data_IF_406079260461
#
_entry.id   IF_406079260461
#
_cell.length_a   1.000
_cell.length_b   1.000
_cell.length_c   1.000
_cell.angle_alpha   90.00
_cell.angle_beta   90.00
_cell.angle_gamma   90.00
#
_symmetry.space_group_name_H-M   'P 1'
#
loop_
_entity.id
_entity.type
_entity.pdbx_description
1 polymer ?
#
# COMPACT_ATOMS: atom_id res chain seq x y z
N UNK A 1 12.63 -6.63 7.99
CA UNK A 1 12.46 -7.91 8.93
C UNK A 1 12.80 -9.04 8.56
N UNK A 2 13.47 -9.89 8.93
CA UNK A 2 13.66 -11.03 7.60
C UNK A 2 12.81 -12.11 9.09
N UNK A 3 12.71 -11.83 9.92
CA UNK A 3 12.11 -12.93 11.25
C UNK A 3 11.38 -11.88 12.41
N UNK A 4 10.27 -11.71 12.09
CA UNK A 4 9.48 -10.38 13.18
C UNK A 4 9.23 -10.98 14.40
N UNK A 5 9.74 -12.09 14.77
CA UNK A 5 9.52 -13.19 16.04
C UNK A 5 10.70 -12.82 17.18
N UNK A 6 11.90 -13.06 16.12
CA UNK A 6 13.16 -12.74 16.89
C UNK A 6 13.51 -11.72 17.24
N UNK A 7 13.04 -10.63 16.52
CA UNK A 7 13.02 -9.01 16.19
C UNK A 7 12.03 -8.54 17.50
N UNK A 8 11.04 -9.06 17.62
CA UNK A 8 10.19 -8.75 18.82
C UNK A 8 11.05 -9.65 20.10
N UNK A 9 11.70 -10.49 20.09
CA UNK A 9 12.01 -10.98 21.30
C UNK A 9 13.62 -10.12 21.51
N UNK A 10 14.33 -9.77 20.43
CA UNK A 10 15.49 -8.75 21.11
C UNK A 10 15.22 -7.60 21.38
N UNK A 11 14.21 -6.65 21.16
CA UNK A 11 13.56 -5.51 21.56
C UNK A 11 12.87 -5.62 23.07
N UNK A 12 12.04 -7.07 23.07
CA UNK A 12 11.96 -6.80 24.60
C UNK A 12 12.79 -6.58 25.62
N UNK A 13 13.83 -7.10 25.25
CA UNK A 13 15.20 -7.42 25.96
C UNK A 13 16.25 -6.02 26.28
N UNK A 14 15.77 -4.51 25.06
CA UNK A 14 16.16 -3.59 25.15
C UNK A 14 16.38 -2.75 26.42
N UNK A 15 15.51 -2.80 27.13
CA UNK A 15 15.15 -2.45 29.04
C UNK A 15 16.03 -3.11 29.80
N UNK A 16 17.22 -3.81 29.05
CA UNK A 16 18.09 -4.40 30.37
C UNK A 16 19.42 -3.73 30.33
N UNK A 17 20.18 -4.10 31.84
CA UNK A 17 21.45 -2.99 32.37
C UNK A 17 22.29 -2.74 31.43
N UNK A 18 22.98 -1.71 30.68
CA UNK A 18 24.21 -2.44 29.63
C UNK A 18 23.85 -2.62 28.37
N UNK A 19 22.02 -2.97 28.53
CA UNK A 19 22.01 -3.47 26.82
C UNK A 19 21.95 -2.11 25.94
N UNK A 20 22.74 -2.58 24.80
CA UNK A 20 22.73 -1.60 23.40
C UNK A 20 22.00 -2.07 22.41
N UNK A 21 20.64 -1.79 21.81
CA UNK A 21 20.36 -2.21 20.94
C UNK A 21 19.69 -1.08 19.52
N UNK A 22 20.16 -1.33 18.54
CA UNK A 22 20.31 -1.15 17.40
C UNK A 22 19.30 -2.00 16.53
N UNK A 23 18.95 -1.16 15.85
CA UNK A 23 17.12 -1.27 15.30
C UNK A 23 16.75 -0.34 14.64
N UNK A 24 15.59 -0.46 13.39
CA UNK A 24 15.50 0.24 12.68
C UNK A 24 13.70 0.84 13.45
N UNK A 25 14.06 1.99 12.91
CA UNK A 25 12.39 2.93 13.56
C UNK A 25 11.19 1.94 13.20
N UNK A 26 11.14 1.19 12.68
CA UNK A 26 9.84 0.30 12.65
C UNK A 26 9.98 -1.23 13.45
N UNK A 27 11.16 -1.27 13.90
CA UNK A 27 11.69 -2.67 14.27
C UNK A 27 10.52 -2.50 15.94
N UNK A 28 10.09 -4.16 16.31
CA UNK A 28 9.64 -3.91 17.38
C UNK A 28 7.96 -3.17 17.66
N UNK A 29 7.86 -3.11 16.50
CA UNK A 29 6.69 -2.11 16.71
C UNK A 29 5.01 -3.01 17.51
N UNK A 30 4.53 -2.83 18.19
CA UNK A 30 3.86 -3.38 19.15
C UNK A 30 4.59 -3.83 20.30
N UNK A 31 5.84 -4.12 20.52
CA UNK A 31 6.33 -4.63 21.69
C UNK A 31 6.92 -4.08 22.10
N UNK A 32 6.54 -4.15 23.76
CA UNK A 32 6.52 -3.65 25.26
C UNK A 32 8.36 -3.37 25.30
N UNK A 33 8.76 -2.28 26.14
CA UNK A 33 9.80 -2.67 26.24
C UNK A 33 10.33 -2.81 27.84
N UNK A 34 10.32 -3.35 28.12
CA UNK A 34 10.16 -3.13 30.34
C UNK A 34 11.08 -3.20 30.46
N UNK A 35 11.76 -2.15 31.59
CA UNK A 35 13.01 -2.03 32.10
C UNK A 35 13.64 -3.37 32.61
N UNK A 36 14.79 -3.76 33.47
CA UNK A 36 14.97 -4.66 34.05
C UNK A 36 14.96 -6.02 32.92
N UNK A 37 14.01 -5.79 31.57
CA UNK A 37 13.97 -6.90 30.65
C UNK A 37 13.05 -7.51 30.93
N UNK A 38 12.20 -8.73 30.04
CA UNK A 38 11.46 -9.38 29.58
C UNK A 38 11.55 -10.65 30.56
N UNK A 39 11.03 -10.93 31.83
CA UNK A 39 11.06 -12.08 32.83
C UNK A 39 11.14 -13.38 31.73
N UNK A 40 9.84 -13.18 31.08
CA UNK A 40 9.50 -14.69 30.57
C UNK A 40 9.93 -15.34 29.67
N UNK A 41 10.55 -14.48 28.40
CA UNK A 41 11.19 -14.46 27.14
C UNK A 41 12.83 -15.13 27.98
N UNK A 42 13.55 -14.66 29.13
CA UNK A 42 14.39 -14.75 30.15
C UNK A 42 14.37 -16.38 30.32
N UNK A 43 13.52 -16.44 30.99
CA UNK A 43 12.94 -17.61 31.79
C UNK A 43 12.99 -18.93 30.84
N UNK A 44 12.39 -18.85 29.88
CA UNK A 44 12.19 -19.62 28.34
C UNK A 44 13.59 -19.87 28.02
N UNK A 45 14.26 -18.94 27.60
CA UNK A 45 16.10 -19.02 27.11
C UNK A 45 16.50 -19.70 27.48
N UNK A 46 16.72 -20.07 29.07
CA UNK A 46 17.16 -20.51 30.12
C UNK A 46 16.30 -21.89 30.22
N UNK A 47 15.15 -22.07 30.54
CA UNK A 47 14.86 -23.22 30.06
C UNK A 47 14.73 -24.15 29.13
N UNK A 48 15.04 -23.65 28.21
CA UNK A 48 15.33 -23.84 26.60
C UNK A 48 17.23 -24.83 26.79
N UNK A 49 18.22 -23.82 27.55
CA UNK A 49 19.60 -24.35 27.53
C UNK A 49 19.76 -24.80 28.69
N UNK A 50 18.91 -24.73 29.73
CA UNK A 50 19.75 -26.03 30.94
C UNK A 50 19.07 -27.38 31.41
N UNK A 51 17.96 -26.92 30.81
CA UNK A 51 16.29 -28.17 30.78
C UNK A 51 16.01 -27.83 32.48
N UNK A 52 15.95 -26.87 32.86
CA UNK A 52 15.07 -26.20 34.20
C UNK A 52 14.02 -25.79 33.57
N UNK A 53 12.88 -26.43 34.78
CA UNK A 53 11.63 -26.19 34.14
C UNK A 53 11.34 -24.80 34.25
N UNK A 54 11.02 -24.26 33.72
CA UNK A 54 9.95 -22.92 33.18
C UNK A 54 9.39 -22.33 34.34
N UNK A 55 8.44 -23.08 35.12
CA UNK A 55 7.82 -22.50 36.33
C UNK A 55 8.63 -22.61 37.56
N UNK A 56 9.90 -23.16 37.89
CA UNK A 56 11.35 -22.38 38.89
C UNK A 56 12.04 -21.42 37.89
N UNK A 57 12.01 -21.29 37.02
CA UNK A 57 13.07 -19.91 36.44
C UNK A 57 12.18 -18.94 36.38
N UNK A 58 10.70 -18.98 36.08
CA UNK A 58 10.43 -17.85 36.03
C UNK A 58 10.19 -16.57 36.98
N UNK A 59 10.04 -17.23 38.80
CA UNK A 59 9.99 -16.36 39.67
C UNK A 59 11.43 -15.85 40.33
N UNK A 60 12.27 -16.46 39.77
CA UNK A 60 13.83 -15.88 39.54
C UNK A 60 13.84 -15.11 39.03
N UNK A 61 13.49 -15.17 37.36
CA UNK A 61 13.86 -13.78 36.99
C UNK A 61 12.98 -12.66 37.03
N UNK A 62 11.81 -12.70 37.59
CA UNK A 62 10.42 -11.91 37.65
C UNK A 62 11.60 -10.76 38.91
N UNK A 63 12.04 -11.95 40.00
CA UNK A 63 12.68 -10.84 40.70
C UNK A 63 14.16 -10.31 40.73
N UNK A 64 14.59 -10.66 39.57
CA UNK A 64 15.83 -9.83 38.67
C UNK A 64 15.74 -8.98 38.37
N UNK A 65 14.39 -9.10 37.43
CA UNK A 65 14.57 -7.80 36.37
C UNK A 65 13.50 -6.86 37.38
N UNK A 66 13.45 -7.46 38.30
CA UNK A 66 12.26 -6.21 39.20
C UNK A 66 13.60 -4.86 40.05
N UNK A 67 14.81 -5.76 40.28
CA UNK A 67 15.80 -5.59 40.93
C UNK A 67 16.20 -4.58 40.08
N UNK A 68 16.83 -4.85 38.46
CA UNK A 68 17.39 -4.21 37.58
C UNK A 68 16.42 -2.83 37.20
N UNK A 69 15.04 -3.35 37.34
CA UNK A 69 14.49 -1.91 36.78
C UNK A 69 14.88 -0.96 37.72
N UNK A 70 14.47 -1.31 39.18
CA UNK A 70 14.58 -0.20 40.34
C UNK A 70 15.59 0.56 40.13
N UNK A 71 16.55 -0.18 39.65
CA UNK A 71 18.17 0.45 39.45
C UNK A 71 18.43 1.18 38.17
N UNK A 72 17.94 0.96 36.93
CA UNK A 72 17.77 1.93 35.88
C UNK A 72 16.97 3.14 35.57
N UNK A 73 16.26 2.78 36.86
CA UNK A 73 14.90 3.76 37.24
C UNK A 73 15.81 4.93 38.12
N UNK A 74 16.80 4.42 39.23
CA UNK A 74 17.70 5.56 39.09
C UNK A 74 18.42 6.47 38.53
N UNK A 75 19.10 5.38 37.29
CA UNK A 75 20.04 5.98 36.29
C UNK A 75 19.14 6.65 35.67
N UNK A 76 18.17 7.09 35.53
CA UNK A 76 17.36 7.85 34.67
C UNK A 76 16.11 7.11 33.57
N UNK A 77 16.25 5.53 33.37
CA UNK A 77 15.62 4.91 32.96
C UNK A 77 16.39 4.63 31.37
N UNK A 78 15.50 4.34 29.69
CA UNK A 78 15.67 3.98 29.22
C UNK A 78 16.20 5.31 28.22
N UNK A 79 17.45 5.09 27.41
CA UNK A 79 17.88 6.28 26.74
C UNK A 79 17.40 5.98 25.00
N UNK A 80 16.83 6.57 25.01
CA UNK A 80 16.50 6.56 22.64
C UNK A 80 17.53 7.38 21.90
N UNK A 81 18.28 6.65 21.18
CA UNK A 81 18.96 7.60 19.82
C UNK A 81 18.64 7.67 18.75
N UNK A 82 17.99 8.65 18.03
CA UNK A 82 17.85 9.15 16.69
C UNK A 82 18.49 9.71 15.92
N UNK A 83 19.01 8.79 14.88
CA UNK A 83 20.03 8.78 14.03
C UNK A 83 19.44 9.56 12.65
N UNK A 84 18.74 10.68 12.92
CA UNK A 84 18.29 11.42 11.67
C UNK A 84 16.70 11.33 12.05
N UNK A 85 15.75 11.92 11.43
CA UNK A 85 14.44 11.98 11.77
C UNK A 85 13.43 11.71 10.35
N UNK A 86 12.34 11.02 10.99
CA UNK A 86 11.92 10.65 9.48
C UNK A 86 10.91 11.10 8.75
N UNK A 87 10.37 11.11 8.03
CA UNK A 87 9.67 11.91 7.04
C UNK A 87 8.66 12.22 7.90
N UNK A 88 7.65 11.48 8.84
CA UNK A 88 6.81 11.98 9.41
C UNK A 88 7.28 12.24 10.97
N UNK A 89 6.58 13.45 11.87
CA UNK A 89 6.52 13.60 12.74
C UNK A 89 5.92 12.17 13.74
N UNK A 90 4.91 12.16 13.33
CA UNK A 90 4.14 10.61 14.53
C UNK A 90 5.12 9.52 14.68
N UNK A 91 5.99 9.27 13.15
CA UNK A 91 7.09 8.28 13.69
C UNK A 91 8.38 8.70 14.46
N UNK A 92 8.47 9.90 14.75
CA UNK A 92 9.70 10.90 15.09
C UNK A 92 8.96 10.26 17.11
N UNK A 93 7.73 10.97 17.12
CA UNK A 93 7.15 10.68 17.94
C UNK A 93 7.09 9.08 19.04
N UNK A 94 6.81 8.41 17.90
CA UNK A 94 6.33 6.71 18.64
C UNK A 94 8.29 6.36 18.75
N UNK A 95 8.85 6.78 18.58
CA UNK A 95 10.47 6.66 18.63
C UNK A 95 10.88 7.23 20.16
N UNK A 96 10.34 8.06 20.21
CA UNK A 96 10.77 9.12 21.33
C UNK A 96 9.84 8.61 22.53
N UNK A 97 8.94 8.24 22.04
CA UNK A 97 7.72 7.62 23.22
C UNK A 97 8.30 5.67 23.81
N UNK A 98 8.98 5.49 23.24
CA UNK A 98 9.39 4.36 23.64
C UNK A 98 10.55 4.55 24.70
N UNK A 99 11.20 5.44 25.21
CA UNK A 99 11.39 5.97 26.53
C UNK A 99 10.42 6.45 27.36
N UNK A 100 10.42 6.36 28.47
CA UNK A 100 9.05 7.07 29.58
C UNK A 100 7.82 6.27 29.64
N UNK A 101 8.11 4.67 29.29
CA UNK A 101 6.61 3.79 29.03
C UNK A 101 6.30 3.76 30.66
N UNK A 102 4.86 3.13 30.77
CA UNK A 102 4.27 3.31 31.56
C UNK A 102 4.84 3.99 33.15
N UNK A 103 4.80 5.58 32.57
CA UNK A 103 5.18 6.28 34.18
C UNK A 103 7.06 5.88 34.27
N UNK A 104 7.57 5.13 33.52
CA UNK A 104 9.30 5.13 33.77
C UNK A 104 9.88 6.61 33.31
N UNK A 105 10.87 6.74 34.19
CA UNK A 105 11.84 7.85 33.71
C UNK A 105 12.49 7.07 32.21
N UNK A 106 12.83 8.17 31.63
CA UNK A 106 13.64 7.90 30.06
C UNK A 106 13.89 9.10 29.51
N UNK A 107 14.89 9.06 28.39
CA UNK A 107 15.10 10.53 27.60
C UNK A 107 15.28 9.93 26.24
N UNK A 108 14.96 10.85 25.55
CA UNK A 108 15.31 10.61 23.89
C UNK A 108 16.04 11.91 23.15
N UNK A 109 17.15 11.58 22.45
CA UNK A 109 17.72 12.21 21.91
C UNK A 109 17.97 12.28 20.39
N UNK A 110 17.98 13.23 19.48
CA UNK A 110 17.96 12.80 17.76
C UNK A 110 19.28 14.03 17.83
N UNK A 111 19.90 12.89 16.76
CA UNK A 111 21.10 13.74 15.99
C UNK A 111 20.99 13.90 14.36
N UNK A 112 20.94 14.93 13.97
CA UNK A 112 20.69 15.15 13.04
C UNK A 112 21.82 15.47 11.72
N UNK A 113 22.28 15.47 10.74
CA UNK A 113 22.79 16.32 9.18
C UNK A 113 22.43 16.74 8.43
N UNK A 114 22.97 18.08 7.72
CA UNK A 114 21.83 18.84 7.25
C UNK A 114 22.21 18.06 6.08
N UNK A 115 22.47 16.97 5.32
CA UNK A 115 22.87 16.23 4.50
C UNK A 115 22.10 14.80 4.75
N UNK A 116 21.62 14.99 5.49
CA UNK A 116 19.81 13.56 5.67
C UNK A 116 18.97 13.65 4.51
N UNK A 117 18.87 12.91 4.13
CA UNK A 117 17.35 12.62 3.40
C UNK A 117 16.21 13.99 3.23
N UNK A 118 15.95 13.94 4.77
CA UNK A 118 14.86 13.96 4.91
C UNK A 118 14.93 15.91 4.16
N UNK A 119 16.34 16.36 4.41
CA UNK A 119 16.48 18.19 4.21
C UNK A 119 16.79 17.96 2.88
N UNK A 120 17.78 17.33 2.22
CA UNK A 120 18.27 17.23 0.98
C UNK A 120 16.81 17.03 -0.33
N UNK A 121 16.02 16.29 -0.10
CA UNK A 121 14.98 15.92 -0.75
C UNK A 121 14.19 16.88 -0.49
N UNK A 122 13.58 17.73 0.63
CA UNK A 122 12.48 18.57 0.89
C UNK A 122 12.43 19.61 1.26
N UNK A 123 13.79 20.17 1.02
CA UNK A 123 14.27 21.87 1.21
C UNK A 123 14.88 21.96 0.08
N UNK A 124 14.76 23.30 -0.33
CA UNK A 124 15.34 23.86 -1.66
C UNK A 124 16.71 24.01 -1.59
N UNK A 125 17.18 24.38 -0.13
CA UNK A 125 18.37 24.79 0.52
C UNK A 125 18.49 24.11 1.87
N UNK A 126 18.98 22.87 2.12
CA UNK A 126 19.58 22.58 2.71
C UNK A 126 19.91 23.07 3.88
N UNK A 127 19.89 22.56 5.32
CA UNK A 127 21.20 23.14 6.11
C UNK A 127 22.44 23.43 6.24
N UNK A 128 23.38 24.17 6.10
CA UNK A 128 24.77 23.88 6.12
C UNK A 128 25.24 23.90 7.74
N UNK A 129 25.25 22.65 8.35
CA UNK A 129 25.80 22.75 9.46
C UNK A 129 26.66 22.47 9.86
N UNK A 130 28.38 23.86 9.35
CA UNK A 130 29.32 23.84 9.78
C UNK A 130 29.59 23.69 11.39
N UNK A 131 28.76 23.85 12.31
CA UNK A 131 28.93 23.56 14.38
C UNK A 131 27.33 22.91 14.49
N UNK A 132 27.48 22.75 15.83
CA UNK A 132 26.52 22.75 16.51
C UNK A 132 25.63 23.31 16.82
N UNK A 133 24.36 23.19 15.96
CA UNK A 133 23.21 24.10 15.99
C UNK A 133 22.52 23.62 17.07
N UNK A 134 22.36 24.74 17.63
CA UNK A 134 21.21 24.79 18.96
C UNK A 134 19.41 24.52 18.16
N UNK A 135 18.91 23.42 19.39
CA UNK A 135 17.65 22.69 19.09
C UNK A 135 16.61 23.60 18.47
N UNK A 136 16.58 24.58 18.97
CA UNK A 136 14.95 25.60 18.45
C UNK A 136 15.03 26.03 17.04
N UNK A 137 16.32 25.38 16.33
CA UNK A 137 16.60 25.89 15.01
C UNK A 137 16.80 24.71 13.72
N UNK A 138 17.60 24.16 14.46
CA UNK A 138 17.52 22.32 14.17
C UNK A 138 15.65 21.96 14.22
N UNK A 139 14.99 22.48 14.91
CA UNK A 139 13.71 21.54 14.93
C UNK A 139 12.14 23.06 14.02
N UNK A 140 12.52 23.83 13.87
CA UNK A 140 12.37 24.29 12.78
C UNK A 140 12.33 24.32 11.14
N UNK A 141 14.06 23.37 10.35
CA UNK A 141 13.97 22.85 9.70
C UNK A 141 13.29 21.73 9.50
N UNK A 142 13.51 20.46 10.66
CA UNK A 142 12.88 20.05 10.44
C UNK A 142 11.51 19.48 10.70
N UNK A 143 10.42 20.79 10.90
CA UNK A 143 8.77 21.14 11.01
C UNK A 143 8.71 21.32 9.61
N UNK A 144 9.62 21.82 8.84
CA UNK A 144 9.62 22.78 7.48
C UNK A 144 9.93 21.53 6.60
N UNK A 145 10.75 20.80 6.44
CA UNK A 145 11.08 19.50 5.94
C UNK A 145 9.66 18.10 5.77
N UNK A 146 9.59 18.04 7.19
CA UNK A 146 8.39 17.18 7.54
C UNK A 146 7.32 17.75 6.76
N UNK A 147 6.78 18.75 6.86
CA UNK A 147 5.48 19.29 6.39
C UNK A 147 5.85 19.29 4.87
N UNK A 148 6.59 19.77 4.29
CA UNK A 148 6.88 19.25 2.78
C UNK A 148 6.78 18.09 2.31
N UNK A 149 7.57 17.30 3.15
CA UNK A 149 7.37 15.62 2.57
C UNK A 149 6.12 14.67 2.98
N UNK A 150 4.89 15.68 4.11
CA UNK A 150 3.74 15.02 4.16
C UNK A 150 2.95 15.32 3.10
N UNK A 151 3.04 16.80 2.86
CA UNK A 151 2.13 17.50 1.47
C UNK A 151 2.23 16.35 0.29
N UNK A 152 3.85 16.64 -0.12
CA UNK A 152 3.96 15.83 -1.29
C UNK A 152 3.47 14.56 -1.24
N UNK A 153 3.68 13.39 -0.05
CA UNK A 153 3.08 12.40 -0.06
C UNK A 153 0.82 12.16 0.03
N UNK A 154 0.45 13.63 0.45
CA UNK A 154 -0.53 13.60 0.73
C UNK A 154 -1.20 13.52 -0.70
N UNK A 155 -0.96 14.55 -1.62
CA UNK A 155 -0.85 14.69 -3.05
C UNK A 155 -1.15 13.48 -3.86
N UNK A 156 0.74 12.56 -3.89
CA UNK A 156 0.43 10.99 -4.23
C UNK A 156 -0.59 10.35 -4.25
N UNK A 157 -1.11 10.17 -2.89
CA UNK A 157 -1.79 9.45 -1.96
C UNK A 157 -3.11 9.73 -3.07
N UNK A 158 -4.13 11.11 -2.88
CA UNK A 158 -5.27 11.53 -3.18
C UNK A 158 -4.97 11.21 -4.83
N UNK A 159 -3.71 11.35 -5.64
CA UNK A 159 -4.08 11.45 -7.10
C UNK A 159 -4.27 9.57 -7.56
N UNK A 160 -3.74 8.90 -6.67
CA UNK A 160 -3.68 7.08 -6.73
C UNK A 160 -5.17 6.74 -6.61
N UNK A 161 -5.85 7.46 -5.63
CA UNK A 161 -7.28 7.18 -4.92
C UNK A 161 -7.63 8.05 -6.14
N UNK A 162 -7.93 8.85 -6.81
CA UNK A 162 -8.59 9.45 -8.12
C UNK A 162 -8.45 8.59 -9.03
N UNK A 163 -7.64 7.88 -8.81
CA UNK A 163 -7.65 6.62 -10.50
C UNK A 163 -7.96 5.44 -10.20
N UNK A 164 -7.82 5.19 -8.38
CA UNK A 164 -8.44 3.88 -8.13
C UNK A 164 -10.38 3.56 -7.75
N UNK A 165 -10.36 4.75 -7.71
CA UNK A 165 -11.85 5.20 -7.84
C UNK A 165 -12.63 5.27 -9.60
N UNK A 166 -12.01 5.49 -9.99
CA UNK A 166 -12.29 5.26 -11.65
C UNK A 166 -12.15 4.02 -12.01
N UNK A 167 -11.05 3.34 -12.24
CA UNK A 167 -11.07 1.68 -11.91
C UNK A 167 -12.18 1.55 -11.43
N UNK A 168 -12.58 1.39 -10.08
CA UNK A 168 -13.52 0.86 -9.77
C UNK A 168 -14.53 1.09 -10.10
N UNK A 169 -15.19 2.14 -10.12
CA UNK A 169 -16.68 2.53 -10.76
C UNK A 169 -16.29 1.88 -11.95
N UNK A 170 -15.38 1.50 -13.13
CA UNK A 170 -15.26 0.77 -14.15
C UNK A 170 -15.62 -0.89 -13.87
N UNK A 171 -15.00 -1.07 -12.86
CA UNK A 171 -15.14 -2.83 -12.53
C UNK A 171 -16.77 -2.92 -11.75
N UNK A 172 -17.25 -2.07 -10.72
CA UNK A 172 -18.58 -2.10 -10.46
C UNK A 172 -19.59 -2.42 -11.70
N UNK A 173 -19.36 -1.53 -12.50
CA UNK A 173 -20.34 -1.66 -13.84
C UNK A 173 -20.34 -2.47 -14.67
N UNK A 174 -19.34 -3.11 -14.82
CA UNK A 174 -18.74 -3.99 -15.67
C UNK A 174 -18.71 -5.80 -14.90
N UNK A 175 -19.05 -5.75 -13.33
CA UNK A 175 -19.54 -6.99 -12.67
C UNK A 175 -21.03 -6.47 -12.44
N UNK A 176 -21.94 -5.64 -12.71
CA UNK A 176 -23.54 -5.49 -12.34
C UNK A 176 -23.69 -6.08 -13.92
N UNK A 177 -22.98 -5.74 -15.37
CA UNK A 177 -23.74 -6.03 -16.38
C UNK A 177 -23.46 -7.43 -16.48
N UNK A 178 -22.30 -8.23 -16.36
CA UNK A 178 -22.07 -9.57 -15.87
C UNK A 178 -22.95 -10.23 -15.09
N UNK A 179 -23.44 -9.83 -13.74
CA UNK A 179 -24.15 -10.40 -12.58
C UNK A 179 -25.75 -10.81 -13.39
N UNK A 180 -26.06 -9.45 -14.31
CA UNK A 180 -27.04 -9.59 -15.02
C UNK A 180 -27.33 -10.45 -16.51
N UNK A 181 -25.88 -10.66 -16.94
CA UNK A 181 -26.07 -12.06 -17.48
C UNK A 181 -26.30 -13.26 -16.87
N UNK A 182 -25.62 -13.51 -15.50
CA UNK A 182 -25.28 -14.53 -15.04
C UNK A 182 -26.68 -14.93 -14.21
N UNK A 183 -27.57 -13.92 -14.23
CA UNK A 183 -29.01 -14.35 -13.71
C UNK A 183 -29.90 -15.02 -14.30
N UNK A 184 -29.54 -15.15 -15.84
CA UNK A 184 -30.70 -15.52 -16.23
C UNK A 184 -32.00 -15.23 -17.13
N UNK A 185 -32.16 -13.95 -16.50
CA UNK A 185 -33.19 -13.05 -16.88
C UNK A 185 -33.02 -12.28 -18.23
N UNK A 186 -33.81 -12.92 -19.18
CA UNK A 186 -33.77 -11.71 -20.85
C UNK A 186 -32.38 -11.89 -21.54
N UNK A 187 -31.76 -13.00 -21.40
CA UNK A 187 -30.31 -12.88 -22.25
C UNK A 187 -30.57 -12.60 -23.59
N UNK A 188 -32.05 -13.38 -24.09
CA UNK A 188 -31.94 -13.06 -25.44
C UNK A 188 -32.19 -11.32 -26.00
N UNK A 189 -33.65 -10.93 -24.94
CA UNK A 189 -33.73 -9.46 -24.96
C UNK A 189 -32.78 -8.43 -24.78
N UNK A 190 -31.82 -8.45 -24.30
CA UNK A 190 -30.40 -8.00 -23.58
C UNK A 190 -29.74 -8.06 -25.36
N UNK A 191 -29.51 -9.14 -25.68
CA UNK A 191 -28.31 -8.79 -26.72
C UNK A 191 -28.39 -8.20 -27.69
N UNK A 192 -29.57 -7.85 -28.18
CA UNK A 192 -29.50 -7.29 -29.20
C UNK A 192 -29.10 -5.59 -29.54
N UNK A 193 -29.47 -5.07 -28.06
CA UNK A 193 -29.30 -4.15 -27.07
C UNK A 193 -27.62 -4.16 -26.71
N UNK A 194 -26.72 -4.99 -27.10
CA UNK A 194 -25.74 -5.13 -26.36
C UNK A 194 -24.54 -4.86 -27.45
N UNK A 195 -25.23 -5.33 -28.76
CA UNK A 195 -24.76 -5.17 -30.16
C UNK A 195 -24.83 -3.95 -30.48
N UNK A 196 -25.75 -3.36 -30.34
CA UNK A 196 -26.21 -1.64 -30.75
C UNK A 196 -25.49 -1.25 -29.99
N UNK A 197 -25.34 -1.19 -28.55
CA UNK A 197 -23.75 -0.65 -27.69
C UNK A 197 -22.79 -0.87 -27.98
N UNK A 198 -22.28 -1.94 -28.52
CA UNK A 198 -20.37 -2.21 -28.94
C UNK A 198 -20.86 -1.90 -30.23
N UNK A 199 -21.60 -1.82 -31.19
CA UNK A 199 -21.05 -1.32 -32.61
C UNK A 199 -21.17 0.14 -32.56
N UNK A 200 -21.59 0.98 -31.70
CA UNK A 200 -21.63 2.71 -31.40
C UNK A 200 -20.14 3.03 -30.51
N UNK A 201 -19.91 1.91 -29.77
CA UNK A 201 -18.70 2.30 -29.12
C UNK A 201 -17.53 2.02 -29.94
N UNK A 202 -17.39 1.54 -31.23
CA UNK A 202 -16.38 0.89 -31.82
C UNK A 202 -16.64 2.46 -32.86
N UNK A 203 -17.96 2.79 -33.00
CA UNK A 203 -17.54 4.09 -33.66
C UNK A 203 -17.19 5.31 -33.50
N UNK A 204 -17.60 5.10 -32.21
CA UNK A 204 -16.67 6.20 -31.31
C UNK A 204 -15.71 6.77 -31.21
N UNK A 205 -14.83 5.45 -30.93
CA UNK A 205 -13.61 5.18 -31.03
C UNK A 205 -13.06 5.39 -31.89
N UNK A 206 -13.35 5.12 -33.25
CA UNK A 206 -12.37 5.28 -34.49
C UNK A 206 -12.74 6.66 -35.41
N UNK A 207 -13.97 7.03 -34.86
CA UNK A 207 -14.58 8.51 -35.22
C UNK A 207 -14.73 9.94 -35.14
N UNK A 208 -14.24 10.79 -35.52
CA UNK A 208 -14.35 12.29 -34.42
C UNK A 208 -15.21 13.15 -35.62
N UNK A 209 -16.81 12.89 -35.03
CA UNK A 209 -17.70 13.28 -36.03
C UNK A 209 -17.82 12.41 -37.42
N UNK A 210 -17.90 12.88 -38.26
CA UNK A 210 -17.60 12.23 -39.52
C UNK A 210 -16.49 12.02 -40.01
N UNK A 211 -15.34 11.86 -39.59
CA UNK A 211 -14.19 11.79 -39.82
C UNK A 211 -13.60 10.49 -39.43
N UNK A 212 -12.87 9.86 -39.88
CA UNK A 212 -11.93 8.76 -39.78
C UNK A 212 -11.07 9.37 -39.20
N UNK A 213 -10.33 8.51 -37.53
CA UNK A 213 -9.21 9.01 -36.87
C UNK A 213 -8.19 7.97 -37.45
N UNK A 214 -8.43 6.82 -38.17
CA UNK A 214 -7.66 5.96 -38.22
C UNK A 214 -8.31 4.74 -39.39
N UNK A 215 -8.76 4.83 -40.46
CA UNK A 215 -9.67 3.65 -40.90
C UNK A 215 -9.34 2.15 -40.89
N UNK A 216 -7.66 2.08 -40.68
CA UNK A 216 -6.84 0.87 -40.26
C UNK A 216 -7.41 0.06 -39.18
N UNK A 217 -7.15 0.68 -38.22
CA UNK A 217 -7.19 0.19 -36.61
C UNK A 217 -9.31 0.29 -36.82
N UNK A 218 -9.79 0.96 -37.77
CA UNK A 218 -11.53 0.76 -37.26
C UNK A 218 -11.59 -0.70 -38.07
N UNK A 219 -10.99 -0.98 -39.21
CA UNK A 219 -11.19 -2.46 -39.92
C UNK A 219 -10.52 -3.17 -39.20
N UNK A 220 -9.68 -3.18 -37.99
CA UNK A 220 -8.66 -4.63 -37.34
C UNK A 220 -9.75 -4.23 -36.11
N UNK A 221 -10.52 -3.58 -35.53
CA UNK A 221 -11.26 -3.84 -34.09
C UNK A 221 -12.51 -4.48 -35.01
N UNK A 222 -12.98 -3.90 -36.18
CA UNK A 222 -14.36 -4.73 -36.17
C UNK A 222 -14.23 -6.05 -36.86
N UNK A 223 -12.56 -5.78 -37.20
CA UNK A 223 -12.11 -7.75 -37.08
C UNK A 223 -12.25 -9.04 -36.28
N UNK A 224 -11.22 -8.21 -35.45
CA UNK A 224 -11.21 -9.03 -33.80
C UNK A 224 -12.68 -8.75 -33.48
N UNK A 225 -13.65 -8.04 -33.37
CA UNK A 225 -14.88 -8.29 -32.57
C UNK A 225 -15.96 -9.40 -33.72
N UNK A 226 -15.67 -8.74 -34.80
CA UNK A 226 -16.59 -10.22 -35.57
C UNK A 226 -15.92 -11.26 -36.01
N UNK A 227 -14.59 -11.38 -35.25
CA UNK A 227 -14.01 -12.81 -35.76
C UNK A 227 -13.56 -12.96 -37.36
N UNK A 228 -13.60 -11.87 -37.94
CA UNK A 228 -14.11 -12.22 -39.49
C UNK A 228 -12.06 -11.92 -40.21
N UNK A 229 -11.64 -12.31 -41.12
CA UNK A 229 -10.81 -11.86 -41.36
C UNK A 229 -10.81 -10.54 -42.46
N UNK A 230 -9.32 -9.77 -42.06
CA UNK A 230 -9.31 -8.23 -42.52
C UNK A 230 -9.75 -7.77 -43.82
N UNK A 231 -9.79 -8.50 -44.49
CA UNK A 231 -9.77 -8.60 -46.04
C UNK A 231 -11.44 -8.99 -46.38
N UNK A 232 -11.80 -9.27 -45.41
CA UNK A 232 -13.37 -9.25 -45.97
C UNK A 232 -14.23 -7.77 -45.26
N UNK A 233 -13.47 -7.11 -44.16
CA UNK A 233 -14.00 -5.91 -43.33
C UNK A 233 -13.94 -4.82 -44.59
N UNK A 234 -15.29 -4.24 -44.89
CA UNK A 234 -14.58 -2.97 -45.89
C UNK A 234 -14.06 -1.78 -45.24
N UNK A 235 -13.62 -0.66 -46.14
CA UNK A 235 -13.44 0.43 -45.78
C UNK A 235 -14.49 1.22 -45.32
N UNK A 236 -14.27 1.94 -44.56
CA UNK A 236 -15.50 2.60 -43.96
C UNK A 236 -15.35 4.13 -43.77
N UNK A 237 -16.38 5.25 -44.40
CA UNK A 237 -16.11 6.89 -44.99
C UNK A 237 -16.78 7.33 -43.51
N UNK A 238 -18.09 6.84 -43.32
CA UNK A 238 -18.70 7.46 -42.02
C UNK A 238 -19.18 6.33 -40.31
N UNK A 239 -19.50 7.34 -40.14
CA UNK A 239 -19.49 5.99 -38.83
C UNK A 239 -20.31 5.09 -38.82
N UNK A 240 -21.71 5.58 -39.09
CA UNK A 240 -23.23 4.88 -39.29
C UNK A 240 -22.66 3.78 -40.06
N UNK A 241 -21.64 3.89 -41.08
CA UNK A 241 -21.17 2.61 -42.13
C UNK A 241 -20.87 1.84 -41.20
N UNK A 242 -19.75 1.48 -40.11
CA UNK A 242 -19.10 0.75 -39.48
C UNK A 242 -20.17 0.20 -38.80
N UNK A 243 -20.83 1.09 -38.01
CA UNK A 243 -21.82 0.79 -36.97
C UNK A 243 -23.21 -0.08 -37.55
N UNK A 244 -23.51 -0.46 -38.34
CA UNK A 244 -24.57 -1.10 -39.36
C UNK A 244 -24.02 -1.99 -39.86
N UNK A 245 -22.96 -2.39 -40.14
CA UNK A 245 -21.76 -3.79 -40.54
C UNK A 245 -21.58 -3.97 -39.51
N UNK A 246 -20.99 -3.77 -38.62
CA UNK A 246 -21.08 -4.55 -37.33
C UNK A 246 -22.40 -4.71 -36.50
N UNK A 247 -23.24 -4.17 -36.68
CA UNK A 247 -24.50 -4.84 -36.27
C UNK A 247 -25.39 -6.10 -37.01
N UNK A 248 -24.80 -6.07 -38.15
CA UNK A 248 -25.30 -6.79 -39.45
C UNK A 248 -24.64 -8.01 -39.19
N UNK A 249 -23.13 -8.50 -38.41
CA UNK A 249 -22.36 -9.52 -38.70
C UNK A 249 -22.71 -9.94 -37.43
N UNK A 250 -22.76 -9.09 -36.00
CA UNK A 250 -22.54 -9.78 -34.70
C UNK A 250 -24.22 -10.30 -34.54
N UNK A 251 -25.18 -9.69 -35.19
CA UNK A 251 -26.38 -10.34 -35.38
C UNK A 251 -26.72 -11.65 -35.95
N UNK A 252 -26.14 -11.66 -36.99
CA UNK A 252 -25.73 -13.29 -38.24
C UNK A 252 -24.77 -13.96 -37.71
N UNK A 253 -23.99 -13.47 -36.54
CA UNK A 253 -23.37 -14.67 -36.03
C UNK A 253 -23.79 -15.62 -34.71
N UNK A 254 -25.18 -14.50 -33.75
CA UNK A 254 -25.39 -14.78 -33.05
C UNK A 254 -26.50 -15.64 -33.30
N UNK A 255 -27.54 -15.37 -34.39
CA UNK A 255 -28.44 -16.77 -35.23
C UNK A 255 -28.34 -17.71 -35.66
N UNK A 256 -26.62 -17.51 -36.11
CA UNK A 256 -25.78 -18.94 -35.92
C UNK A 256 -25.42 -19.92 -35.08
N UNK A 257 -25.21 -18.92 -34.04
CA UNK A 257 -24.66 -19.82 -32.60
C UNK A 257 -26.18 -20.47 -31.94
N UNK A 258 -26.97 -19.64 -32.35
CA UNK A 258 -28.04 -19.80 -31.43
C UNK A 258 -29.16 -21.26 -32.35
N UNK A 259 -28.93 -21.29 -33.73
CA UNK A 259 -29.16 -22.21 -34.22
C UNK A 259 -28.26 -23.26 -34.16
N UNK A 260 -27.11 -23.15 -33.79
CA UNK A 260 -25.99 -24.48 -33.74
C UNK A 260 -26.06 -25.04 -32.30
N UNK A 261 -26.43 -24.05 -31.56
CA UNK A 261 -26.47 -24.62 -29.90
C UNK A 261 -28.01 -25.55 -29.64
N UNK A 262 -28.77 -25.08 -30.32
CA UNK A 262 -30.48 -25.10 -29.76
C UNK A 262 -31.10 -24.19 -28.71
N UNK A 263 -31.76 -23.77 -28.56
CA UNK A 263 -32.31 -22.76 -27.82
C UNK A 263 -32.60 -23.14 -26.35
N UNK A 264 -32.17 -24.19 -26.07
CA UNK A 264 -31.30 -24.37 -24.35
C UNK A 264 -30.00 -24.17 -24.00
N UNK A 265 -29.49 -23.34 -24.91
CA UNK A 265 -28.03 -22.91 -24.70
C UNK A 265 -27.86 -21.71 -24.20
N UNK A 266 -28.79 -21.05 -24.02
CA UNK A 266 -29.12 -19.26 -24.05
C UNK A 266 -30.26 -19.43 -22.47
N UNK A 267 -31.15 -20.30 -22.08
CA UNK A 267 -32.21 -20.31 -21.37
C UNK A 267 -31.23 -20.77 -19.80
#
# INVERSE_FOLDING_TARGET
ARNPGQEAAIVAQAGRRGAVTIATNMAGRGTDIKLGGDPEGLAEQESIQTGHPFAELLPKWKARCEQARQEIESLGGLVVLGAGRNISRRIDNQLAGRAGRQGAPGSSQFFLSGQDDLFVRNLEEPPSFGQEVGGSLAEGWVKRAQSRAEGRNRDVRNQLMQYDTAVNLQREAIYADRAEVLAGEDLVEHLPLLVEKAASAVAELHFEGSVARDGLRAREHAAVLTRTSLDEVPEFSKPAQLEQWLREKLTSRLQAREKAFGEDAFS
#
